data_IF_631999078024
#
_entry.id   IF_631999078024
#
_cell.length_a   1.000
_cell.length_b   1.000
_cell.length_c   1.000
_cell.angle_alpha   90.00
_cell.angle_beta   90.00
_cell.angle_gamma   90.00
#
_symmetry.space_group_name_H-M   'P 1'
#
loop_
_entity.id
_entity.type
_entity.pdbx_description
1 polymer ?
#
# COMPACT_ATOMS: atom_id res chain seq x y z
N UNK A 1 -11.50 14.72 16.31
CA UNK A 1 -12.17 13.42 15.84
C UNK A 1 -12.46 14.40 14.50
N UNK A 2 -13.52 15.31 14.49
CA UNK A 2 -14.06 15.83 13.22
C UNK A 2 -13.37 16.60 12.53
N UNK A 3 -12.24 17.07 12.61
CA UNK A 3 -11.12 17.75 12.08
C UNK A 3 -10.68 16.90 10.81
N UNK A 4 -9.92 15.95 11.16
CA UNK A 4 -9.30 14.82 10.78
C UNK A 4 -9.85 13.95 9.49
N UNK A 5 -11.70 13.60 10.11
CA UNK A 5 -12.06 12.76 8.94
C UNK A 5 -12.72 14.11 7.74
N UNK A 6 -12.61 15.31 8.06
CA UNK A 6 -12.38 16.19 6.80
C UNK A 6 -11.49 16.15 6.29
N UNK A 7 -10.50 16.13 6.91
CA UNK A 7 -9.15 16.20 5.69
C UNK A 7 -8.64 14.62 5.55
N UNK A 8 -8.76 13.81 6.02
CA UNK A 8 -9.01 12.58 4.97
C UNK A 8 -9.51 12.60 4.27
N UNK A 9 -11.11 12.93 4.11
CA UNK A 9 -12.24 12.93 2.86
C UNK A 9 -11.89 14.09 2.04
N UNK A 10 -11.25 14.75 2.08
CA UNK A 10 -10.30 15.56 0.65
C UNK A 10 -9.23 14.74 0.64
N UNK A 11 -8.65 14.50 1.45
CA UNK A 11 -7.24 13.71 0.79
C UNK A 11 -7.65 12.45 -0.25
N UNK A 12 -8.65 11.94 -0.10
CA UNK A 12 -9.12 10.83 -0.03
C UNK A 12 -9.86 10.94 -1.37
N UNK A 13 -10.18 11.91 -1.80
CA UNK A 13 -11.09 12.73 -3.43
C UNK A 13 -10.22 13.25 -3.89
N UNK A 14 -9.02 14.23 -3.52
CA UNK A 14 -7.74 14.43 -4.66
C UNK A 14 -6.80 13.44 -4.78
N UNK A 15 -6.82 12.02 -4.33
CA UNK A 15 -5.90 11.00 -4.53
C UNK A 15 -6.61 9.72 -5.32
N UNK A 16 -7.75 10.34 -5.82
CA UNK A 16 -9.02 8.58 -5.93
C UNK A 16 -8.32 8.64 -7.42
N UNK A 17 -8.27 9.63 -8.02
CA UNK A 17 -7.87 9.95 -9.46
C UNK A 17 -6.81 9.06 -10.09
N UNK A 18 -5.51 9.06 -9.16
CA UNK A 18 -4.56 8.79 -9.40
C UNK A 18 -4.15 7.45 -8.79
N UNK A 19 -5.23 6.76 -7.91
CA UNK A 19 -5.68 5.47 -7.79
C UNK A 19 -6.18 4.86 -8.56
N UNK A 20 -7.07 5.40 -8.99
CA UNK A 20 -8.28 4.98 -10.28
C UNK A 20 -6.91 4.36 -11.30
N UNK A 21 -6.14 5.32 -12.11
CA UNK A 21 -5.16 5.16 -12.99
C UNK A 21 -4.18 4.12 -12.76
N UNK A 22 -3.88 3.93 -11.50
CA UNK A 22 -2.55 2.90 -10.57
C UNK A 22 -3.47 1.87 -10.76
N UNK A 23 -4.35 1.69 -10.30
CA UNK A 23 -5.65 0.48 -9.93
C UNK A 23 -5.44 -0.16 -11.74
N UNK A 24 -5.97 0.45 -12.72
CA UNK A 24 -5.69 0.29 -14.28
C UNK A 24 -4.64 -0.36 -14.77
N UNK A 25 -3.86 0.58 -14.29
CA UNK A 25 -2.18 0.15 -14.53
C UNK A 25 -1.36 -1.49 -13.97
N UNK A 26 -2.14 -1.60 -12.35
CA UNK A 26 -1.64 -2.41 -12.18
C UNK A 26 -2.63 -4.26 -12.43
N UNK A 27 -3.98 -3.73 -13.15
CA UNK A 27 -4.75 -4.61 -13.43
C UNK A 27 -4.31 -4.87 -15.14
N UNK A 28 -3.82 -4.09 -15.66
CA UNK A 28 -3.12 -4.37 -16.97
C UNK A 28 -1.63 -5.49 -16.89
N UNK A 29 -0.97 -4.70 -15.65
CA UNK A 29 0.68 -5.52 -15.75
C UNK A 29 -0.43 -7.11 -15.17
N UNK A 30 -0.85 -7.12 -14.29
CA UNK A 30 -1.35 -8.64 -13.82
C UNK A 30 -2.34 -9.64 -15.55
N UNK A 31 -2.78 -8.50 -15.93
CA UNK A 31 -3.28 -9.45 -17.35
C UNK A 31 -2.43 -9.50 -18.31
N UNK A 32 -1.34 -8.61 -18.28
CA UNK A 32 -0.46 -9.13 -19.38
C UNK A 32 0.46 -10.32 -19.02
N UNK A 33 0.87 -10.40 -17.73
CA UNK A 33 0.93 -11.23 -17.06
C UNK A 33 0.59 -13.09 -17.30
N UNK A 34 -0.39 -12.47 -16.86
CA UNK A 34 -1.64 -14.11 -16.77
C UNK A 34 -1.74 -14.57 -18.65
N UNK A 35 -1.87 -13.44 -19.58
CA UNK A 35 -1.52 -13.84 -20.72
C UNK A 35 -0.60 -14.51 -21.39
N UNK A 36 0.62 -13.79 -21.41
CA UNK A 36 1.93 -14.36 -21.54
C UNK A 36 2.36 -15.51 -20.23
N UNK A 37 1.58 -15.32 -19.08
CA UNK A 37 2.37 -16.79 -18.13
C UNK A 37 1.58 -17.86 -18.78
N UNK A 38 0.71 -17.69 -19.52
CA UNK A 38 -0.63 -19.34 -18.91
C UNK A 38 0.37 -20.20 -20.17
N UNK A 39 0.87 -19.86 -21.36
CA UNK A 39 1.40 -20.63 -22.43
C UNK A 39 2.39 -21.31 -21.88
N UNK A 40 3.50 -20.79 -20.62
CA UNK A 40 4.65 -21.25 -20.21
C UNK A 40 4.55 -21.82 -18.33
N UNK A 41 3.98 -21.58 -17.58
CA UNK A 41 2.95 -21.99 -16.13
C UNK A 41 1.99 -22.75 -16.07
N UNK A 42 1.47 -23.20 -16.93
CA UNK A 42 -0.11 -23.96 -16.92
C UNK A 42 -0.60 -24.41 -15.71
N UNK A 43 0.32 -24.95 -15.16
CA UNK A 43 0.20 -25.66 -13.81
C UNK A 43 0.85 -24.66 -12.83
N UNK A 44 1.47 -24.74 -12.63
CA UNK A 44 1.55 -23.47 -11.73
C UNK A 44 1.54 -21.58 -11.69
N UNK A 45 0.64 -21.35 -12.47
CA UNK A 45 0.33 -19.76 -12.66
C UNK A 45 0.56 -18.81 -11.15
N UNK A 46 -0.30 -19.74 -10.03
CA UNK A 46 -0.70 -19.13 -8.88
C UNK A 46 0.85 -18.97 -8.12
N UNK A 47 1.65 -20.24 -8.02
CA UNK A 47 2.81 -19.85 -8.14
C UNK A 47 3.48 -18.92 -8.17
N UNK A 48 4.00 -18.62 -9.60
CA UNK A 48 4.80 -17.47 -9.85
C UNK A 48 4.30 -16.51 -9.29
N UNK A 49 2.86 -15.86 -9.64
CA UNK A 49 1.96 -14.62 -8.80
C UNK A 49 2.63 -14.50 -7.52
N UNK A 50 2.86 -15.94 -6.62
CA UNK A 50 3.02 -15.88 -5.31
C UNK A 50 4.49 -15.70 -5.20
N UNK A 51 5.03 -15.61 -5.72
CA UNK A 51 6.69 -14.47 -6.02
C UNK A 51 6.82 -13.73 -6.20
N UNK A 52 6.02 -13.18 -7.39
CA UNK A 52 5.81 -11.39 -7.42
C UNK A 52 5.45 -11.07 -6.37
N UNK A 53 3.99 -11.16 -6.07
CA UNK A 53 3.59 -10.75 -4.36
C UNK A 53 4.70 -10.68 -3.41
N UNK A 54 5.18 -11.73 -3.46
CA UNK A 54 6.84 -11.86 -2.65
C UNK A 54 8.03 -10.58 -2.69
N UNK A 55 7.10 -10.03 -3.90
CA UNK A 55 8.47 -8.66 -4.46
C UNK A 55 7.85 -7.52 -4.92
N UNK A 56 6.46 -6.83 -4.78
CA UNK A 56 5.64 -6.03 -5.09
C UNK A 56 5.23 -5.98 -3.26
N UNK A 57 4.77 -6.86 -2.13
CA UNK A 57 4.26 -6.16 -1.40
C UNK A 57 5.02 -5.80 -0.20
N UNK A 58 6.53 -5.79 -0.23
CA UNK A 58 7.97 -5.37 0.52
C UNK A 58 8.08 -4.04 -0.02
N UNK A 59 7.94 -4.46 -1.31
CA UNK A 59 8.37 -2.75 -2.07
C UNK A 59 7.41 -1.68 -1.64
N UNK A 60 6.16 -2.19 -1.54
CA UNK A 60 5.16 -1.18 -0.97
C UNK A 60 5.45 -0.91 0.23
N UNK A 61 5.50 -1.58 0.86
CA UNK A 61 5.70 -1.54 2.55
C UNK A 61 7.59 -0.38 2.92
N UNK A 62 7.98 -0.75 1.34
CA UNK A 62 9.22 0.22 1.94
C UNK A 62 8.90 1.60 1.53
N UNK A 63 8.25 1.39 0.41
CA UNK A 63 7.88 3.33 0.07
C UNK A 63 7.05 3.55 1.08
N UNK A 64 6.04 3.04 1.30
CA UNK A 64 5.05 2.94 2.55
C UNK A 64 5.52 3.73 3.82
N UNK A 65 6.49 2.79 4.23
CA UNK A 65 7.55 3.40 5.95
C UNK A 65 8.30 4.56 5.69
N UNK A 66 8.94 4.58 4.33
CA UNK A 66 9.78 5.95 3.57
C UNK A 66 8.73 7.39 3.95
N UNK A 67 7.47 7.20 3.11
CA UNK A 67 6.42 7.65 3.18
C UNK A 67 5.84 8.57 4.50
N UNK A 68 5.47 7.32 5.51
CA UNK A 68 4.84 7.40 6.86
C UNK A 68 5.63 8.57 7.75
N UNK A 69 6.87 7.53 7.73
CA UNK A 69 8.14 8.29 8.62
C UNK A 69 8.33 9.97 7.88
N UNK A 70 8.84 9.98 6.40
CA UNK A 70 9.00 11.39 6.20
C UNK A 70 7.89 12.23 6.72
N UNK A 71 6.92 11.78 6.56
CA UNK A 71 5.84 12.99 7.27
C UNK A 71 5.92 13.39 8.59
N UNK A 72 5.66 11.90 9.28
CA UNK A 72 6.40 12.32 10.69
C UNK A 72 7.16 13.22 11.00
N UNK A 73 8.19 12.97 10.30
CA UNK A 73 9.53 13.88 10.81
C UNK A 73 9.43 15.22 10.60
N UNK A 74 8.75 15.79 9.91
CA UNK A 74 8.64 16.90 9.09
C UNK A 74 7.85 17.73 10.64
N UNK A 75 6.97 17.29 11.32
CA UNK A 75 6.59 17.76 12.63
C UNK A 75 6.61 17.02 13.61
N UNK A 76 7.64 15.80 13.81
CA UNK A 76 7.83 15.38 15.32
C UNK A 76 9.31 14.55 14.90
N UNK A 77 10.45 15.42 15.64
CA UNK A 77 11.67 14.89 15.08
C UNK A 77 12.12 14.28 16.52
N UNK A 78 11.15 13.27 17.02
CA UNK A 78 11.53 12.20 18.15
C UNK A 78 11.86 10.54 17.01
N UNK A 79 13.44 10.61 17.49
CA UNK A 79 13.48 9.41 16.56
C UNK A 79 12.94 8.44 16.25
N UNK A 80 12.20 7.63 18.20
CA UNK A 80 11.81 6.51 18.10
C UNK A 80 10.69 6.43 18.16
N UNK A 81 9.40 7.38 18.38
CA UNK A 81 8.35 7.38 17.21
C UNK A 81 8.05 7.82 16.27
N UNK A 82 8.85 8.36 15.32
CA UNK A 82 9.06 8.31 13.84
C UNK A 82 9.56 6.81 13.33
N UNK A 83 10.26 5.83 14.13
CA UNK A 83 10.59 4.38 13.73
C UNK A 83 9.15 3.82 14.31
N UNK A 84 8.95 3.61 15.24
CA UNK A 84 7.60 3.11 15.55
C UNK A 84 6.35 3.10 14.60
N UNK A 85 5.89 4.78 14.36
CA UNK A 85 5.24 5.04 13.43
C UNK A 85 5.32 4.53 12.57
N UNK A 86 6.28 4.58 11.16
CA UNK A 86 6.84 4.20 10.29
C UNK A 86 6.69 2.78 10.02
N UNK A 87 7.16 1.94 10.99
CA UNK A 87 7.19 0.63 11.41
C UNK A 87 5.70 0.18 11.68
N UNK A 88 4.87 0.77 12.36
CA UNK A 88 3.62 0.35 12.84
C UNK A 88 2.58 0.74 11.22
N UNK A 89 2.84 1.67 10.82
CA UNK A 89 1.92 2.16 10.09
C UNK A 89 1.84 0.92 8.64
N UNK A 90 3.11 1.23 8.20
CA UNK A 90 3.53 0.21 7.31
C UNK A 90 3.11 -1.35 6.85
N UNK A 91 3.66 -1.74 8.68
CA UNK A 91 3.29 -3.20 9.00
C UNK A 91 1.48 -3.08 8.82
N UNK A 92 0.71 -2.93 9.59
CA UNK A 92 -1.17 -2.62 9.50
C UNK A 92 -1.14 -2.34 8.71
N UNK A 93 -0.88 -1.20 8.07
CA UNK A 93 -2.13 -0.45 7.08
C UNK A 93 -1.31 -1.11 5.18
N UNK A 94 -0.15 -1.96 4.73
CA UNK A 94 0.10 -2.61 3.58
C UNK A 94 -0.52 -3.79 3.95
N UNK A 95 -0.55 -4.26 5.46
CA UNK A 95 -1.29 -5.78 5.53
C UNK A 95 -2.89 -5.74 5.18
N UNK A 96 -3.28 -4.33 5.32
CA UNK A 96 -4.51 -4.67 5.53
C UNK A 96 -4.71 -3.84 4.05
N UNK A 97 -4.30 -3.15 3.04
CA UNK A 97 -4.31 -3.44 1.38
C UNK A 97 -4.07 -4.62 1.42
N UNK A 98 -3.03 -5.15 1.77
CA UNK A 98 -2.68 -5.85 0.00
C UNK A 98 -2.74 -7.24 0.48
N UNK A 99 -3.33 -7.62 1.50
CA UNK A 99 -3.45 -9.18 2.43
C UNK A 99 -5.36 -9.08 2.65
N UNK A 100 -5.60 -8.22 3.91
CA UNK A 100 -6.65 -8.94 5.05
C UNK A 100 -7.85 -8.03 3.61
N UNK A 101 -8.10 -6.93 2.63
CA UNK A 101 -9.02 -6.56 2.33
C UNK A 101 -9.12 -7.60 0.74
N UNK A 102 -8.68 -7.99 0.22
CA UNK A 102 -8.37 -8.75 -0.94
C UNK A 102 -8.63 -9.86 -0.32
N UNK A 103 -8.05 -10.29 0.83
CA UNK A 103 -8.81 -12.12 0.91
C UNK A 103 -10.32 -11.66 1.19
N UNK A 104 -10.94 -11.11 1.91
CA UNK A 104 -11.57 -10.76 2.24
C UNK A 104 -13.15 -10.56 1.11
N UNK A 105 -12.25 -10.24 -0.12
CA UNK A 105 -12.92 -9.48 -1.23
C UNK A 105 -12.95 -11.24 -2.42
N UNK A 106 -12.30 -11.78 -2.14
CA UNK A 106 -11.85 -13.23 -2.44
C UNK A 106 -12.96 -13.97 -2.07
N UNK A 107 -13.13 -14.00 -0.79
CA UNK A 107 -14.33 -15.02 0.08
C UNK A 107 -15.10 -14.23 -0.61
N UNK A 108 -15.99 -13.06 -0.21
CA UNK A 108 -17.20 -12.59 -0.67
C UNK A 108 -17.38 -12.97 -1.85
N UNK A 109 -16.50 -12.85 -3.12
CA UNK A 109 -16.79 -13.60 -4.60
C UNK A 109 -16.84 -14.72 -4.82
N UNK A 110 -16.76 -16.13 -3.77
CA UNK A 110 -17.11 -17.31 -3.67
C UNK A 110 -16.04 -17.67 -3.71
N UNK A 111 -14.50 -17.12 -3.76
CA UNK A 111 -13.76 -17.74 -4.34
C UNK A 111 -12.76 -18.62 -2.61
N UNK A 112 -12.48 -19.80 -3.08
CA UNK A 112 -11.70 -20.63 -1.78
C UNK A 112 -10.07 -20.00 -1.89
N UNK A 113 -10.51 -18.69 -0.50
CA UNK A 113 -8.92 -18.10 -0.33
C UNK A 113 -8.26 -18.98 0.69
N UNK A 114 -6.89 -18.84 0.70
CA UNK A 114 -6.06 -19.54 1.69
C UNK A 114 -5.22 -18.37 1.75
N UNK A 115 -5.21 -18.09 3.19
CA UNK A 115 -4.90 -17.21 3.88
C UNK A 115 -3.40 -17.02 4.04
N UNK A 116 -2.97 -16.11 3.55
CA UNK A 116 -1.19 -15.82 3.90
C UNK A 116 -1.08 -14.94 4.45
N UNK A 117 -0.40 -14.49 5.44
CA UNK A 117 0.15 -13.36 5.87
C UNK A 117 1.40 -12.85 6.11
N UNK A 118 2.02 -12.05 5.39
CA UNK A 118 3.64 -11.74 5.05
C UNK A 118 4.71 -12.11 5.99
N UNK A 119 3.91 -11.56 7.34
CA UNK A 119 4.47 -10.61 8.50
C UNK A 119 4.88 -12.19 9.09
N UNK A 120 4.27 -13.20 9.08
CA UNK A 120 4.15 -14.28 10.11
C UNK A 120 5.02 -15.24 9.54
N UNK A 121 4.70 -15.72 8.08
CA UNK A 121 5.53 -16.58 7.47
C UNK A 121 6.97 -15.72 6.87
N UNK A 122 6.83 -14.75 6.48
CA UNK A 122 8.34 -14.07 5.82
C UNK A 122 8.22 -13.07 6.64
N UNK A 123 8.73 -12.93 7.83
CA UNK A 123 8.88 -11.56 8.67
C UNK A 123 10.84 -11.11 8.48
N UNK A 124 11.12 -12.20 8.06
CA UNK A 124 12.74 -11.81 7.07
C UNK A 124 12.57 -10.84 6.34
N UNK A 125 11.47 -11.10 5.21
CA UNK A 125 11.25 -9.90 4.18
C UNK A 125 10.21 -8.74 4.59
N UNK A 126 9.29 -8.78 4.99
CA UNK A 126 8.96 -8.03 5.78
C UNK A 126 9.75 -6.77 6.33
N UNK A 127 10.02 -7.35 7.56
CA UNK A 127 10.87 -6.26 8.18
C UNK A 127 12.20 -5.60 8.03
N UNK A 128 13.29 -6.05 6.81
CA UNK A 128 14.27 -5.25 6.58
C UNK A 128 13.76 -4.37 5.24
N UNK A 129 12.32 -4.38 4.76
CA UNK A 129 12.15 -3.39 3.51
C UNK A 129 11.41 -2.10 4.28
N UNK A 130 10.52 -2.72 5.08
CA UNK A 130 10.21 -1.53 6.03
C UNK A 130 11.33 -0.72 7.17
N UNK A 131 12.57 -1.43 8.13
CA UNK A 131 13.30 -0.70 8.22
C UNK A 131 13.96 0.05 7.11
N UNK A 132 14.21 -0.30 6.07
CA UNK A 132 14.98 0.33 5.10
C UNK A 132 13.86 1.33 4.64
N UNK A 133 12.67 1.90 4.55
CA UNK A 133 11.97 2.56 4.22
C UNK A 133 11.80 3.43 5.23
N UNK A 134 12.24 2.89 7.12
CA UNK A 134 12.10 4.37 7.74
C UNK A 134 13.42 5.00 7.34
N UNK A 135 14.04 4.11 7.13
CA UNK A 135 15.80 4.68 7.58
C UNK A 135 15.52 5.80 6.00
N UNK A 136 15.32 5.19 4.69
CA UNK A 136 14.83 6.41 3.58
C UNK A 136 13.78 7.45 4.31
N UNK A 137 12.64 7.41 5.12
CA UNK A 137 11.98 8.29 5.30
C UNK A 137 12.58 9.24 5.94
N UNK A 138 13.77 8.75 7.23
CA UNK A 138 14.80 9.70 8.05
C UNK A 138 15.62 10.73 6.43
N UNK A 139 16.08 9.71 6.44
CA UNK A 139 17.47 10.90 4.74
C UNK A 139 16.95 11.04 3.75
N UNK A 140 15.74 11.39 3.39
CA UNK A 140 14.93 12.53 2.65
C UNK A 140 13.71 12.75 2.88
N UNK A 141 13.39 12.97 4.35
CA UNK A 141 12.66 13.67 4.95
C UNK A 141 12.18 15.20 4.16
N UNK A 142 13.03 15.91 3.70
CA UNK A 142 12.88 17.20 2.43
C UNK A 142 12.41 16.85 1.20
N UNK A 143 12.44 15.62 0.48
CA UNK A 143 12.91 15.57 -0.32
C UNK A 143 11.82 14.77 -0.99
N UNK A 144 11.01 13.83 -0.03
CA UNK A 144 10.06 12.65 -0.39
C UNK A 144 8.70 13.42 -0.07
N UNK A 145 8.54 14.33 0.54
CA UNK A 145 7.49 14.92 0.65
C UNK A 145 7.78 16.24 -0.44
N UNK A 146 8.56 16.74 -0.90
CA UNK A 146 8.30 17.38 -2.23
C UNK A 146 8.12 16.22 -3.68
N UNK A 147 8.49 15.13 -3.44
CA UNK A 147 7.99 14.51 -4.47
C UNK A 147 7.15 13.29 -4.55
N UNK A 148 5.99 14.05 -3.65
CA UNK A 148 4.65 13.60 -3.93
C UNK A 148 3.91 13.30 -4.85
N UNK A 149 4.54 13.73 -6.13
CA UNK A 149 3.20 13.06 -7.26
C UNK A 149 3.88 11.60 -7.88
N UNK A 150 4.88 11.19 -8.19
CA UNK A 150 5.73 10.49 -8.45
C UNK A 150 5.67 9.57 -7.49
N UNK A 151 6.18 9.46 -6.40
CA UNK A 151 6.51 8.93 -5.17
C UNK A 151 4.74 8.48 -4.49
N UNK A 152 3.90 8.98 -4.65
CA UNK A 152 2.78 8.04 -4.52
C UNK A 152 1.90 7.59 -5.42
N UNK A 153 2.13 7.88 -6.56
CA UNK A 153 1.20 7.27 -7.78
C UNK A 153 2.24 6.22 -7.98
N UNK A 154 3.39 5.95 -7.81
CA UNK A 154 4.38 4.79 -7.57
C UNK A 154 3.96 3.78 -6.58
N UNK A 155 3.79 3.82 -5.34
CA UNK A 155 3.72 3.15 -4.22
C UNK A 155 2.09 2.46 -4.59
N UNK A 156 1.01 3.42 -4.59
CA UNK A 156 -0.24 3.22 -5.21
C UNK A 156 -0.40 2.01 -6.32
N UNK A 157 0.58 2.57 -7.40
CA UNK A 157 0.82 1.36 -8.73
C UNK A 157 1.69 0.12 -7.74
N UNK A 158 2.24 0.18 -7.39
CA UNK A 158 2.98 -1.53 -6.40
C UNK A 158 1.47 -2.12 -5.67
N UNK A 159 1.49 -1.32 -5.11
CA UNK A 159 0.15 -1.86 -3.91
C UNK A 159 -0.95 -2.30 -4.74
N UNK A 160 -1.33 -1.31 -5.72
CA UNK A 160 -2.65 -2.15 -6.45
C UNK A 160 -2.05 -3.58 -7.26
N UNK A 161 -0.94 -3.76 -7.61
CA UNK A 161 -0.29 -4.72 -8.44
C UNK A 161 -0.06 -6.17 -7.35
N UNK A 162 0.29 -5.32 -6.02
CA UNK A 162 0.33 -6.51 -4.96
C UNK A 162 -0.97 -7.35 -4.84
N UNK A 163 -2.02 -6.19 -4.32
CA UNK A 163 -3.43 -6.72 -4.23
C UNK A 163 -3.73 -7.80 -4.97
N UNK A 164 -3.72 -6.99 -6.05
CA UNK A 164 -4.40 -8.03 -7.56
C UNK A 164 -3.39 -10.02 -7.11
N UNK A 165 -2.60 -9.72 -7.08
CA UNK A 165 -1.16 -10.32 -7.30
C UNK A 165 -1.41 -11.59 -5.86
N UNK A 166 -1.75 -11.07 -5.02
CA UNK A 166 -3.02 -11.75 -3.70
C UNK A 166 -3.86 -12.54 -4.03
N UNK A 167 -4.93 -11.60 -4.79
CA UNK A 167 -6.09 -12.46 -5.19
C UNK A 167 -5.66 -13.63 -5.75
N UNK A 168 -4.83 -13.26 -7.11
CA UNK A 168 -4.59 -14.19 -7.93
C UNK A 168 -3.55 -15.52 -7.58
N UNK A 169 -2.89 -15.65 -6.20
CA UNK A 169 -1.84 -16.52 -6.15
C UNK A 169 -2.64 -17.25 -5.11
N UNK A 170 -3.81 -16.51 -4.51
CA UNK A 170 -4.13 -17.60 -3.28
C UNK A 170 -5.62 -17.77 -3.22
N UNK A 171 -6.12 -17.56 -4.43
CA UNK A 171 -7.79 -18.43 -4.72
C UNK A 171 -8.48 -17.84 -5.98
N UNK A 172 -8.44 -16.49 -6.35
CA UNK A 172 -9.00 -16.35 -7.18
C UNK A 172 -8.44 -16.18 -8.53
N UNK A 173 -8.36 -17.43 -9.33
CA UNK A 173 -7.69 -17.80 -10.22
C UNK A 173 -7.99 -16.85 -11.28
N UNK A 174 -9.48 -17.25 -11.56
CA UNK A 174 -10.28 -16.93 -13.14
C UNK A 174 -10.59 -15.36 -12.72
N UNK A 175 -9.51 -14.53 -12.09
CA UNK A 175 -9.69 -13.26 -11.39
C UNK A 175 -10.52 -11.92 -13.00
N UNK A 176 -10.59 -12.68 -13.90
CA UNK A 176 -10.54 -11.81 -15.26
C UNK A 176 -11.88 -11.88 -15.56
N UNK A 177 -12.96 -13.04 -15.20
CA UNK A 177 -14.28 -13.08 -15.43
C UNK A 177 -15.16 -11.90 -14.18
N UNK A 178 -13.84 -11.58 -13.28
CA UNK A 178 -14.81 -10.80 -11.95
C UNK A 178 -14.27 -9.48 -12.05
N UNK A 179 -13.07 -8.99 -13.28
CA UNK A 179 -12.46 -8.00 -13.21
C UNK A 179 -13.33 -6.75 -12.93
N UNK A 180 -14.57 -6.57 -13.12
CA UNK A 180 -15.21 -4.88 -12.81
C UNK A 180 -15.31 -5.09 -10.65
N UNK A 181 -15.49 -6.14 -10.27
CA UNK A 181 -15.55 -6.36 -8.94
C UNK A 181 -14.36 -6.22 -8.63
N UNK A 182 -13.14 -7.02 -8.76
CA UNK A 182 -11.77 -7.09 -8.79
C UNK A 182 -11.13 -5.16 -9.05
N UNK A 183 -11.63 -4.50 -9.97
CA UNK A 183 -11.12 -3.11 -10.17
C UNK A 183 -12.03 -2.22 -8.52
N UNK A 184 -13.35 -2.43 -8.74
CA UNK A 184 -13.77 -1.90 -7.25
C UNK A 184 -12.98 -1.92 -5.98
N UNK A 185 -12.47 -3.30 -5.83
CA UNK A 185 -11.90 -3.61 -4.54
C UNK A 185 -10.62 -3.02 -4.22
N UNK A 186 -9.91 -3.36 -5.06
CA UNK A 186 -8.50 -2.78 -5.60
C UNK A 186 -8.26 -1.50 -5.34
N UNK A 187 -8.99 -0.61 -5.56
CA UNK A 187 -9.56 0.76 -5.61
C UNK A 187 -9.56 1.07 -3.83
N UNK A 188 -10.65 0.81 -4.04
CA UNK A 188 -10.66 0.73 -2.19
C UNK A 188 -9.79 0.16 -1.19
N UNK A 189 -9.32 -0.78 -1.76
CA UNK A 189 -8.54 -1.82 -0.96
C UNK A 189 -6.77 -1.10 -0.66
N UNK A 190 -6.63 -0.01 -1.99
CA UNK A 190 -5.49 0.61 -2.03
C UNK A 190 -5.78 2.23 -1.34
N UNK A 191 -6.74 2.75 -1.79
CA UNK A 191 -6.96 3.87 -1.52
C UNK A 191 -7.04 4.37 0.01
N UNK A 192 -7.98 3.55 0.49
CA UNK A 192 -8.50 3.68 2.01
C UNK A 192 -7.03 3.73 2.80
N UNK A 193 -6.56 2.26 2.74
CA UNK A 193 -5.29 2.27 3.86
C UNK A 193 -4.41 2.86 3.25
N UNK A 194 -4.09 2.91 2.59
CA UNK A 194 -3.09 4.02 1.85
C UNK A 194 -2.49 5.53 2.48
N UNK A 195 -3.72 6.00 1.80
CA UNK A 195 -4.16 8.06 2.26
C UNK A 195 -4.09 7.56 3.90
N UNK A 196 -5.15 6.97 4.61
CA UNK A 196 -4.78 6.46 5.87
C UNK A 196 -3.35 6.87 6.67
N UNK A 197 -2.64 5.99 5.96
CA UNK A 197 -0.92 5.62 6.12
C UNK A 197 0.02 6.64 6.26
N UNK A 198 -0.04 7.83 5.05
CA UNK A 198 0.70 8.21 4.54
C UNK A 198 0.65 9.44 5.56
N UNK A 199 -0.84 9.93 5.59
CA UNK A 199 -1.08 11.41 6.00
C UNK A 199 -1.61 11.38 7.22
N UNK A 200 -3.02 10.39 7.77
CA UNK A 200 -3.29 10.56 9.02
C UNK A 200 -2.87 9.96 10.32
N UNK A 201 -2.21 8.48 9.78
CA UNK A 201 -1.65 8.03 11.03
C UNK A 201 -0.17 9.11 11.35
N UNK A 202 0.08 9.37 10.57
CA UNK A 202 1.56 9.81 11.43
C UNK A 202 1.07 11.13 12.00
N UNK A 203 0.17 12.06 11.26
CA UNK A 203 -0.31 13.23 12.25
C UNK A 203 -1.45 12.58 13.50
N UNK A 204 -1.97 11.96 13.55
CA UNK A 204 -2.30 11.02 14.66
C UNK A 204 -1.09 10.99 15.63
N UNK A 205 -0.17 10.93 15.61
CA UNK A 205 0.95 10.37 16.60
C UNK A 205 1.58 11.71 16.82
N UNK A 206 1.72 12.53 16.52
CA UNK A 206 2.22 13.90 16.56
C UNK A 206 1.38 14.30 18.24
N UNK A 207 2.97 14.80 18.93
CA UNK A 207 2.33 15.10 20.59
C UNK A 207 1.92 16.78 19.89
N UNK A 208 1.47 16.87 21.40
CA UNK A 208 0.68 18.20 21.46
C UNK A 208 1.82 19.42 21.66
N UNK A 209 3.07 18.83 21.73
CA UNK A 209 4.10 19.89 21.39
C UNK A 209 4.76 20.15 20.60
N UNK A 210 4.51 19.36 19.49
CA UNK A 210 5.07 19.93 18.07
C UNK A 210 4.01 20.07 17.33
N UNK A 211 3.97 21.94 17.66
CA UNK A 211 3.26 22.41 17.56
C UNK A 211 3.95 23.55 15.98
N UNK A 212 3.81 23.19 14.67
CA UNK A 212 3.34 24.12 13.89
C UNK A 212 3.45 23.28 12.67
N UNK A 213 1.92 23.42 11.80
CA UNK A 213 1.92 23.16 10.51
C UNK A 213 3.39 24.11 9.64
N UNK A 214 4.28 23.01 8.86
CA UNK A 214 5.21 23.93 7.97
C UNK A 214 4.19 24.66 7.06
N UNK A 215 4.35 26.02 6.93
CA UNK A 215 3.76 26.59 6.44
C UNK A 215 3.15 26.48 4.91
N UNK A 216 1.67 26.79 4.72
CA UNK A 216 0.98 26.20 3.65
C UNK A 216 1.47 26.50 2.35
N UNK A 217 1.90 25.63 1.18
CA UNK A 217 1.53 25.82 -0.07
C UNK A 217 0.52 25.53 -0.45
N UNK A 218 -0.73 26.31 -0.58
CA UNK A 218 -1.77 26.25 -1.25
C UNK A 218 -1.52 25.64 -2.98
N UNK A 219 -1.95 24.45 -3.15
CA UNK A 219 -1.71 24.76 -4.61
C UNK A 219 -3.53 24.09 -4.74
#
# INVERSE_FOLDING_TARGET
MRAGLRYLRQELFSHLPFSIFATVGGMALVAVLTFLGEPFYKENLPGAFRELFHIFHPAHMLFSAAATTAMFWQYERRWLKALVVGLLGAILLCGASDILIPYASGLVLGAKMHPHLCIIEHPALVLPFALIGVAAGFLSSDHIVGATFFSHAAHVLVSSAASLLYLVSFGLERWIDAAGWVFIVVVLAVTIPCCFSDIVFPLLAVGRDGGTPPHGHHH
#
